data_IF_324688913769
#
_entry.id   IF_324688913769
#
_cell.length_a   1.000
_cell.length_b   1.000
_cell.length_c   1.000
_cell.angle_alpha   90.00
_cell.angle_beta   90.00
_cell.angle_gamma   90.00
#
_symmetry.space_group_name_H-M   'P 1'
#
loop_
_entity.id
_entity.type
_entity.pdbx_description
1 polymer ?
#
# COMPACT_ATOMS: atom_id res chain seq x y z
N UNK A 1 20.74 1.64 3.44
CA UNK A 1 19.83 2.20 2.10
C UNK A 1 18.57 1.71 1.86
N UNK A 2 17.66 2.57 1.43
CA UNK A 2 16.28 1.97 1.43
C UNK A 2 16.29 1.56 0.34
N UNK A 3 15.98 0.32 0.48
CA UNK A 3 15.39 -1.20 -0.63
C UNK A 3 14.29 -1.17 -0.50
N UNK A 4 13.83 -0.52 -1.95
CA UNK A 4 12.36 -0.42 -2.80
C UNK A 4 12.15 -2.37 -3.23
N UNK A 5 11.10 -2.48 -2.98
CA UNK A 5 11.08 -3.96 -2.91
C UNK A 5 9.41 -4.02 -3.79
N UNK A 6 8.71 -3.28 -3.52
CA UNK A 6 7.31 -3.45 -4.54
C UNK A 6 7.23 -1.77 -5.12
N UNK A 7 6.37 -1.98 -6.77
CA UNK A 7 6.07 -0.24 -6.99
C UNK A 7 4.85 -0.37 -7.86
N UNK A 8 4.22 -0.20 -7.80
CA UNK A 8 3.05 0.30 -8.66
C UNK A 8 2.44 1.72 -9.33
N UNK A 9 1.86 1.96 -10.18
CA UNK A 9 1.35 2.94 -10.61
C UNK A 9 0.03 2.88 -11.21
N UNK A 10 -1.12 3.61 -11.27
CA UNK A 10 -2.34 3.68 -11.33
C UNK A 10 -3.02 5.00 -11.57
N UNK A 11 -3.16 5.42 -12.75
CA UNK A 11 -3.89 6.57 -13.02
C UNK A 11 -3.47 7.23 -12.25
N UNK A 12 -1.79 7.97 -11.98
CA UNK A 12 -0.90 9.10 -11.62
C UNK A 12 -0.77 8.54 -10.18
N UNK A 13 -1.93 7.60 -9.18
CA UNK A 13 -1.38 7.39 -7.99
C UNK A 13 0.06 6.43 -8.00
N UNK A 14 0.88 6.56 -7.45
CA UNK A 14 2.34 5.65 -7.33
C UNK A 14 1.86 5.06 -5.81
N UNK A 15 2.25 3.58 -5.73
CA UNK A 15 2.52 2.92 -4.44
C UNK A 15 3.82 2.01 -4.49
N UNK A 16 4.63 2.24 -3.36
CA UNK A 16 6.13 1.69 -3.30
C UNK A 16 5.64 1.14 -1.77
N UNK A 17 6.75 0.08 -1.53
CA UNK A 17 6.77 -0.73 -0.53
C UNK A 17 8.80 -0.85 -0.41
N UNK A 18 8.75 -0.34 0.94
CA UNK A 18 10.28 -0.26 0.73
C UNK A 18 10.23 -1.45 2.66
N UNK A 19 11.44 -1.74 3.06
CA UNK A 19 11.51 -2.95 3.99
C UNK A 19 10.68 -2.65 5.65
N UNK A 20 10.58 -0.94 5.15
CA UNK A 20 10.23 -0.75 6.50
C UNK A 20 8.87 0.15 6.51
N UNK A 21 8.25 0.50 5.36
CA UNK A 21 7.30 1.19 5.26
C UNK A 21 6.44 1.20 3.97
N UNK A 22 5.25 1.49 3.76
CA UNK A 22 4.54 1.84 2.53
C UNK A 22 4.48 3.08 2.41
N UNK A 23 4.96 3.93 1.03
CA UNK A 23 4.53 4.81 0.67
C UNK A 23 3.32 4.96 -0.83
N UNK A 24 2.87 5.76 -0.18
CA UNK A 24 1.37 6.18 -1.48
C UNK A 24 1.56 7.55 -1.76
N UNK A 25 1.65 7.72 -3.08
CA UNK A 25 1.31 9.10 -3.58
C UNK A 25 0.42 9.16 -4.83
N UNK A 26 -0.55 10.24 -4.03
CA UNK A 26 -2.09 9.95 -4.49
C UNK A 26 -2.17 11.46 -5.49
N UNK A 27 -3.01 11.22 -6.60
CA UNK A 27 -3.10 12.48 -7.99
C UNK A 27 -4.48 13.17 -7.43
N UNK A 28 -5.38 12.41 -6.57
CA UNK A 28 -6.71 13.24 -6.47
C UNK A 28 -7.10 13.70 -5.02
N UNK A 29 -6.90 14.95 -4.62
CA UNK A 29 -7.95 15.52 -3.76
C UNK A 29 -7.07 16.27 -2.48
N UNK A 30 -5.54 16.54 -3.00
CA UNK A 30 -4.68 17.25 -2.00
C UNK A 30 -3.27 16.76 -2.31
N UNK A 31 -2.18 16.26 -2.96
CA UNK A 31 -0.50 15.86 -2.53
C UNK A 31 -0.86 14.63 -1.60
N UNK A 32 -1.35 13.72 -1.16
CA UNK A 32 -1.28 13.14 -0.28
C UNK A 32 0.01 11.96 -0.07
N UNK A 33 1.16 12.27 0.18
CA UNK A 33 1.91 11.69 0.16
C UNK A 33 2.05 10.92 2.12
N UNK A 34 1.69 9.54 1.53
CA UNK A 34 1.15 8.63 3.06
C UNK A 34 2.06 8.15 3.11
N UNK A 35 3.00 7.71 3.81
CA UNK A 35 3.97 7.00 4.59
C UNK A 35 3.43 6.22 5.85
N UNK A 36 3.35 4.80 5.68
CA UNK A 36 2.96 3.88 6.58
C UNK A 36 3.69 2.98 7.34
N UNK A 37 4.21 2.73 8.56
CA UNK A 37 5.01 1.91 9.00
C UNK A 37 4.61 0.78 8.66
N UNK A 38 5.41 -0.33 8.31
CA UNK A 38 4.83 -2.25 8.24
C UNK A 38 4.81 -2.47 9.70
N UNK A 39 5.19 -2.22 10.18
CA UNK A 39 4.89 -2.24 11.47
C UNK A 39 3.70 -2.07 12.53
N UNK A 40 3.07 -0.49 11.46
CA UNK A 40 1.96 -0.61 12.25
C UNK A 40 0.80 -0.36 11.45
N UNK A 41 1.14 -1.88 10.28
CA UNK A 41 -0.20 -2.57 9.66
C UNK A 41 -0.89 -3.32 10.18
N UNK A 42 -2.30 -3.34 10.65
CA UNK A 42 -3.05 -4.52 11.39
C UNK A 42 -3.47 -5.02 10.28
N UNK A 43 -4.07 -4.72 9.13
CA UNK A 43 -4.37 -5.62 7.98
C UNK A 43 -4.54 -4.86 6.46
N UNK A 44 -4.65 -5.53 5.40
CA UNK A 44 -4.98 -5.47 4.16
C UNK A 44 -6.11 -6.05 3.56
N UNK A 45 -6.68 -5.29 3.37
CA UNK A 45 -8.47 -5.89 2.82
C UNK A 45 -8.24 -5.02 0.81
N UNK A 46 -8.27 -6.09 0.52
CA UNK A 46 -8.54 -6.00 -1.10
C UNK A 46 -9.76 -5.72 -1.11
N UNK A 47 -10.02 -4.73 -2.34
CA UNK A 47 -10.89 -4.45 -3.04
C UNK A 47 -11.65 -5.35 -3.51
N UNK A 48 -12.65 -5.63 -4.00
CA UNK A 48 -13.02 -6.65 -5.09
C UNK A 48 -12.82 -6.64 -6.84
N UNK A 49 -13.22 -7.72 -7.03
CA UNK A 49 -11.57 -8.08 -7.86
C UNK A 49 -12.04 -7.10 -9.22
N UNK A 50 -13.20 -6.21 -9.82
CA UNK A 50 -13.18 -5.55 -11.17
C UNK A 50 -12.52 -3.99 -10.07
N UNK A 51 -12.76 -3.58 -8.99
CA UNK A 51 -12.20 -2.69 -8.09
C UNK A 51 -10.52 -2.53 -8.37
N UNK A 52 -9.75 -1.58 -8.78
CA UNK A 52 -8.76 -0.93 -8.15
C UNK A 52 -8.73 -0.55 -6.79
N UNK A 53 -7.69 -1.02 -6.28
CA UNK A 53 -6.84 -0.79 -5.00
C UNK A 53 -7.35 -1.87 -3.95
N UNK A 54 -6.74 -1.34 -2.42
CA UNK A 54 -6.37 -1.73 -1.42
C UNK A 54 -6.27 -0.75 0.01
N UNK A 55 -6.91 -1.53 0.85
CA UNK A 55 -7.47 -0.60 1.91
C UNK A 55 -6.25 -1.05 2.84
N UNK A 56 -5.54 -0.30 3.92
CA UNK A 56 -4.57 -1.25 4.86
C UNK A 56 -5.34 -0.22 5.83
N UNK A 57 -5.49 -1.08 7.11
CA UNK A 57 -5.46 -0.43 8.06
C UNK A 57 -4.86 -0.87 8.97
N UNK A 58 -4.37 0.27 10.40
CA UNK A 58 -3.05 0.42 10.88
C UNK A 58 -3.81 -0.25 12.34
N UNK A 59 -2.94 -0.62 13.25
CA UNK A 59 -2.92 -0.76 14.71
C UNK A 59 -4.02 0.65 15.57
N UNK A 60 -3.34 1.44 14.95
CA UNK A 60 -3.92 2.46 15.59
C UNK A 60 -5.77 2.98 14.89
N UNK A 61 -6.01 2.08 14.25
CA UNK A 61 -7.38 2.26 13.69
C UNK A 61 -7.71 2.83 12.50
N UNK A 62 -6.51 4.00 11.91
CA UNK A 62 -6.72 4.73 11.19
C UNK A 62 -6.78 3.60 9.43
N UNK A 63 -7.26 4.20 8.55
CA UNK A 63 -7.51 3.51 7.29
C UNK A 63 -7.39 4.45 6.12
N UNK A 64 -6.53 3.63 5.30
CA UNK A 64 -6.01 4.24 4.03
C UNK A 64 -6.22 3.62 2.99
N UNK A 65 -7.42 4.04 1.78
CA UNK A 65 -7.23 3.32 0.55
C UNK A 65 -5.80 4.46 -0.50
N UNK A 66 -5.45 2.54 -1.09
CA UNK A 66 -4.56 2.93 -2.01
C UNK A 66 -4.89 2.45 -3.30
N UNK A 67 -4.83 3.33 -3.95
CA UNK A 67 -4.78 2.69 -6.02
C UNK A 67 -3.93 2.02 -6.55
N UNK A 68 -4.54 0.90 -6.47
CA UNK A 68 -3.44 0.12 -7.35
C UNK A 68 -4.27 -0.79 -8.35
N UNK A 69 -3.32 -1.30 -9.40
CA UNK A 69 -4.03 -1.61 -10.47
C UNK A 69 -4.28 -3.37 -10.06
N UNK A 70 -5.07 -3.86 -10.73
CA UNK A 70 -6.39 -5.41 -10.35
C UNK A 70 -4.98 -5.97 -10.08
N UNK A 71 -4.40 -6.42 -11.18
CA UNK A 71 -2.83 -7.04 -11.24
C UNK A 71 -1.50 -6.93 -10.13
N UNK A 72 -2.02 -6.04 -9.53
CA UNK A 72 -0.70 -6.10 -8.54
C UNK A 72 -1.45 -6.26 -7.26
N UNK A 73 -2.64 -6.11 -6.24
CA UNK A 73 -3.12 -6.10 -5.18
C UNK A 73 -2.61 -7.07 -4.58
N UNK A 74 -2.83 -9.00 -4.85
CA UNK A 74 -2.06 -9.69 -4.00
C UNK A 74 -0.46 -9.73 -4.12
N UNK A 75 -0.03 -9.57 -4.81
CA UNK A 75 1.35 -9.43 -5.24
C UNK A 75 1.59 -8.31 -3.80
N UNK A 76 1.28 -7.16 -3.94
CA UNK A 76 1.29 -6.27 -3.11
C UNK A 76 1.27 -6.64 -1.22
N UNK A 77 -0.18 -7.36 -1.20
CA UNK A 77 -0.44 -8.03 -0.07
C UNK A 77 0.84 -8.93 0.27
N UNK A 78 0.94 -9.77 -0.28
CA UNK A 78 1.33 -11.12 -0.05
C UNK A 78 3.27 -10.25 0.40
N UNK A 79 3.78 -8.96 -0.17
CA UNK A 79 4.99 -8.57 0.30
C UNK A 79 5.29 -7.78 1.10
N UNK A 80 4.11 -7.30 1.66
CA UNK A 80 3.89 -6.64 3.06
C UNK A 80 3.49 -7.39 3.96
N UNK A 81 2.86 -8.53 3.66
CA UNK A 81 3.03 -9.77 5.01
C UNK A 81 4.19 -10.37 5.00
N UNK A 82 5.15 -10.63 4.11
CA UNK A 82 6.62 -10.70 4.60
C UNK A 82 6.99 -10.18 5.38
N UNK A 83 7.08 -8.70 4.77
CA UNK A 83 7.71 -8.04 5.41
C UNK A 83 7.17 -7.89 6.91
N UNK A 84 5.98 -7.68 6.96
CA UNK A 84 6.04 -8.15 8.65
C UNK A 84 5.92 -9.76 9.53
N UNK A 85 6.56 -10.43 9.14
CA UNK A 85 7.21 -11.89 9.59
C UNK A 85 8.53 -11.84 9.72
N UNK A 86 9.24 -10.98 8.98
CA UNK A 86 10.60 -10.33 9.43
C UNK A 86 11.04 -10.04 10.92
#
# INVERSE_FOLDING_TARGET
MDQLIFKASFLGNKTEVFQDRVVYNGLFGILANITIPIKEISSIHLGAIWTPGVMIETSGGQKYGLYLPFNKKELFRKTVSELQNQ
#
